data_IF_261377707067
#
_entry.id   IF_261377707067
#
_cell.length_a   1.000
_cell.length_b   1.000
_cell.length_c   1.000
_cell.angle_alpha   90.00
_cell.angle_beta   90.00
_cell.angle_gamma   90.00
#
_symmetry.space_group_name_H-M   'P 1'
#
loop_
_entity.id
_entity.type
_entity.pdbx_description
1 polymer ?
#
# COMPACT_ATOMS: atom_id res chain seq x y z
N UNK A 1 -21.44 -22.79 7.97
CA UNK A 1 -22.36 -21.55 8.09
C UNK A 1 -21.24 -20.57 8.32
N UNK A 2 -21.16 -19.68 7.28
CA UNK A 2 -20.20 -18.58 7.65
C UNK A 2 -21.64 -17.38 7.80
N UNK A 3 -21.81 -16.70 9.03
CA UNK A 3 -23.10 -16.10 9.16
C UNK A 3 -22.10 -14.87 8.98
N UNK A 4 -22.51 -14.65 7.92
CA UNK A 4 -22.10 -13.13 7.68
C UNK A 4 -23.30 -12.01 8.23
N UNK A 5 -22.76 -11.47 9.30
CA UNK A 5 -23.69 -10.31 10.59
C UNK A 5 -23.61 -9.16 9.35
N UNK A 6 -24.98 -9.10 9.08
CA UNK A 6 -24.97 -7.28 8.25
C UNK A 6 -24.30 -6.36 8.89
N UNK A 7 -23.66 -5.56 8.04
CA UNK A 7 -22.85 -4.37 8.88
C UNK A 7 -23.96 -3.64 9.25
N UNK A 8 -23.71 -2.98 10.41
CA UNK A 8 -24.42 -1.63 10.97
C UNK A 8 -24.35 -0.71 9.86
N UNK A 9 -26.02 -0.52 9.57
CA UNK A 9 -25.76 0.75 8.73
C UNK A 9 -26.18 1.81 9.92
N UNK A 10 -25.13 3.19 9.62
CA UNK A 10 -24.92 3.93 10.19
C UNK A 10 -26.00 5.26 9.72
N UNK A 11 -26.80 5.67 10.46
CA UNK A 11 -27.50 7.40 10.37
C UNK A 11 -26.70 7.90 9.24
N UNK A 12 -25.51 8.09 8.95
CA UNK A 12 -24.51 8.95 7.67
C UNK A 12 -23.57 8.19 7.78
N UNK A 13 -22.92 7.86 6.03
CA UNK A 13 -21.66 7.45 6.06
C UNK A 13 -20.76 8.33 4.87
N UNK A 14 -19.60 8.53 4.83
CA UNK A 14 -18.82 8.72 3.85
C UNK A 14 -17.39 8.38 3.42
N UNK A 15 -17.67 8.01 2.31
CA UNK A 15 -16.08 6.78 1.49
C UNK A 15 -15.64 8.32 0.66
N UNK A 16 -14.21 8.02 1.05
CA UNK A 16 -13.26 8.85 -0.09
C UNK A 16 -12.42 7.43 -0.68
N UNK A 17 -12.28 7.82 -2.43
CA UNK A 17 -11.31 6.83 -2.66
C UNK A 17 -10.47 8.05 -3.59
N UNK A 18 -9.25 7.87 -3.71
CA UNK A 18 -8.00 8.53 -4.28
C UNK A 18 -8.23 8.23 -5.33
N UNK A 19 -7.62 8.74 -6.33
CA UNK A 19 -8.06 8.32 -8.26
C UNK A 19 -6.16 7.58 -8.65
N UNK A 20 -6.35 6.86 -8.86
CA UNK A 20 -4.37 6.25 -9.89
C UNK A 20 -4.00 7.83 -10.02
N UNK A 21 -4.11 8.98 -10.34
CA UNK A 21 -3.44 9.87 -10.95
C UNK A 21 -3.55 11.22 -10.20
N UNK A 22 -3.80 10.53 -8.62
CA UNK A 22 -3.48 11.39 -7.32
C UNK A 22 -2.41 11.60 -6.87
N UNK A 23 -2.04 12.50 -6.64
CA UNK A 23 -0.40 12.60 -6.14
C UNK A 23 0.04 12.24 -4.57
N UNK A 24 -1.02 11.93 -3.84
CA UNK A 24 -0.61 11.03 -2.67
C UNK A 24 -0.86 9.51 -3.02
N UNK A 25 -1.68 8.73 -4.23
CA UNK A 25 -1.86 7.80 -5.00
C UNK A 25 -1.04 7.34 -5.32
N UNK A 26 -0.05 8.21 -5.83
CA UNK A 26 1.43 8.46 -6.96
C UNK A 26 2.46 8.08 -6.30
N UNK A 27 2.69 9.08 -5.06
CA UNK A 27 3.51 8.75 -3.58
C UNK A 27 3.54 7.40 -2.99
N UNK A 28 2.07 6.52 -2.86
CA UNK A 28 2.18 5.44 -2.35
C UNK A 28 2.94 4.29 -3.13
N UNK A 29 2.43 4.48 -5.01
CA UNK A 29 2.77 3.40 -5.59
C UNK A 29 4.07 3.83 -5.97
N UNK A 30 4.97 5.01 -6.15
CA UNK A 30 5.99 5.31 -5.91
C UNK A 30 6.77 4.24 -5.10
N UNK A 31 6.44 4.58 -3.63
CA UNK A 31 7.19 4.11 -2.20
C UNK A 31 7.28 2.29 -2.72
N UNK A 32 5.74 1.94 -2.71
CA UNK A 32 5.25 0.43 -3.08
C UNK A 32 6.73 -0.53 -4.21
N UNK A 33 6.59 0.51 -5.33
CA UNK A 33 7.95 -0.08 -6.59
C UNK A 33 8.87 0.00 -6.10
N UNK A 34 9.22 1.11 -5.11
CA UNK A 34 10.75 0.72 -4.74
C UNK A 34 11.23 0.10 -3.94
N UNK A 35 10.31 -0.33 -2.95
CA UNK A 35 9.98 -1.51 -1.98
C UNK A 35 10.63 -2.79 -2.71
N UNK A 36 9.37 -3.10 -3.66
CA UNK A 36 9.34 -4.68 -4.21
C UNK A 36 10.77 -4.34 -5.02
N UNK A 37 11.27 -3.43 -5.68
CA UNK A 37 12.50 -3.87 -6.29
C UNK A 37 13.45 -3.77 -5.27
N UNK A 38 13.87 -3.25 -4.51
CA UNK A 38 14.88 -3.51 -3.33
C UNK A 38 14.54 -5.04 -2.40
N UNK A 39 13.70 -5.43 -2.26
CA UNK A 39 13.36 -6.87 -1.82
C UNK A 39 13.80 -7.48 -3.42
N UNK A 40 13.80 -7.42 -4.67
CA UNK A 40 14.07 -8.79 -5.54
C UNK A 40 15.57 -8.27 -4.91
N UNK A 41 16.00 -6.93 -5.38
CA UNK A 41 17.81 -7.36 -5.45
C UNK A 41 18.31 -7.37 -4.24
N UNK A 42 17.53 -7.41 -2.57
CA UNK A 42 18.36 -8.26 -1.79
C UNK A 42 18.54 -9.81 -1.73
N UNK A 43 17.37 -10.46 -1.88
CA UNK A 43 17.24 -11.86 -2.80
C UNK A 43 18.49 -12.17 -3.48
N UNK A 44 18.49 -11.38 -4.53
CA UNK A 44 19.36 -11.90 -5.88
C UNK A 44 21.05 -12.11 -5.39
N UNK A 45 21.09 -10.78 -4.21
CA UNK A 45 22.17 -10.38 -3.98
C UNK A 45 22.96 -11.06 -2.58
N UNK A 46 22.09 -10.86 -1.63
CA UNK A 46 22.28 -11.77 -0.27
C UNK A 46 21.37 -12.84 0.71
N UNK A 47 20.20 -13.03 -0.89
CA UNK A 47 19.42 -14.60 -0.24
C UNK A 47 18.34 -14.06 0.54
N UNK A 48 18.07 -12.99 1.19
CA UNK A 48 17.49 -12.42 1.97
C UNK A 48 17.15 -10.81 1.83
N UNK A 49 15.71 -10.92 2.44
CA UNK A 49 15.09 -9.19 2.16
C UNK A 49 15.66 -8.41 3.42
N UNK A 50 17.05 -7.33 3.26
CA UNK A 50 17.11 -6.60 4.28
C UNK A 50 16.24 -5.64 4.70
N UNK A 51 16.18 -5.00 5.96
CA UNK A 51 16.15 -4.32 6.73
C UNK A 51 15.91 -2.98 5.84
N UNK A 52 14.82 -2.59 5.39
CA UNK A 52 14.74 -1.00 4.45
C UNK A 52 13.16 -0.06 5.05
N UNK A 53 12.45 0.94 4.76
CA UNK A 53 11.51 1.53 4.56
C UNK A 53 11.64 2.51 3.92
N UNK A 54 10.70 2.51 2.38
CA UNK A 54 10.81 3.74 1.33
C UNK A 54 9.37 4.42 1.67
N UNK A 55 8.79 4.51 2.61
CA UNK A 55 7.47 5.35 2.85
C UNK A 55 7.60 6.58 3.52
N UNK A 56 8.41 7.51 2.48
CA UNK A 56 8.53 8.43 2.47
C UNK A 56 8.91 9.41 1.12
N UNK A 57 8.00 9.35 0.32
CA UNK A 57 7.93 9.70 -0.89
C UNK A 57 7.58 11.52 -1.10
N UNK A 58 8.00 12.51 -1.75
CA UNK A 58 7.62 13.60 -2.01
C UNK A 58 7.51 14.03 -3.31
N UNK A 59 6.30 13.95 -3.93
CA UNK A 59 5.82 14.94 -5.30
C UNK A 59 4.95 15.84 -5.60
#
# INVERSE_FOLDING_TARGET
>A
MIVVNKPFTPPYEVVERKGLGHPDTLADGISEAISRSLCRHYLEESGQILHHNVDKVLI
#
